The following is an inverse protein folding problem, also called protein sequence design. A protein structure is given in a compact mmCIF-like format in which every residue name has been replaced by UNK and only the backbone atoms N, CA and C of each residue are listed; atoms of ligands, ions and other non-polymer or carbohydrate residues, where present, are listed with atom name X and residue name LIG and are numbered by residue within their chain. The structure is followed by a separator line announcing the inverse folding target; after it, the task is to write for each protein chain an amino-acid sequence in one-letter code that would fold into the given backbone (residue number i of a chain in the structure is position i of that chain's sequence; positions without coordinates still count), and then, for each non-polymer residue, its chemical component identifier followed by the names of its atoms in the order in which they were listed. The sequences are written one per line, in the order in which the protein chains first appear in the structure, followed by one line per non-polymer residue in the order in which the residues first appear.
data_IF_159601317569
#
_entry.id   IF_159601317569
#
_cell.length_a   1.000
_cell.length_b   1.000
_cell.length_c   1.000
_cell.angle_alpha   90.00
_cell.angle_beta   90.00
_cell.angle_gamma   90.00
#
_symmetry.space_group_name_H-M   'P 1'
#
loop_
_entity.id
_entity.type
_entity.pdbx_description
1 polymer ?
#
# COMPACT_ATOMS: atom_id res chain seq x y z
N UNK A 1 -6.34 -1.90 35.19
CA UNK A 1 -7.58 -0.51 34.81
C UNK A 1 -7.45 -0.34 33.31
N UNK A 2 -6.59 0.87 33.60
CA UNK A 2 -6.55 1.56 32.12
C UNK A 2 -6.77 0.23 30.78
N UNK A 3 -6.44 -0.69 30.55
CA UNK A 3 -6.63 -1.84 29.50
C UNK A 3 -8.22 -2.34 29.55
N UNK A 4 -8.64 -2.18 30.67
CA UNK A 4 -9.90 -2.78 30.31
C UNK A 4 -11.37 -1.10 30.47
N UNK A 5 -10.50 -0.04 30.31
CA UNK A 5 -11.01 1.18 29.91
C UNK A 5 -10.88 1.26 28.60
N UNK A 6 -9.75 1.25 27.74
CA UNK A 6 -9.39 0.56 26.50
C UNK A 6 -10.56 -0.08 25.70
N UNK A 7 -10.39 -1.57 26.21
CA UNK A 7 -11.05 -2.27 25.50
C UNK A 7 -12.78 -2.25 26.03
N UNK A 8 -13.30 -1.15 26.39
CA UNK A 8 -14.84 -0.77 26.76
C UNK A 8 -15.15 0.36 26.10
N UNK A 9 -13.92 0.82 25.67
CA UNK A 9 -14.24 2.05 25.11
C UNK A 9 -14.09 1.56 23.31
N UNK A 10 -13.01 0.33 22.93
CA UNK A 10 -13.56 -0.39 21.62
C UNK A 10 -14.27 -0.79 21.54
N UNK A 11 -15.13 -1.60 22.46
CA UNK A 11 -16.77 -2.01 22.41
C UNK A 11 -17.64 -1.12 22.01
N UNK A 12 -17.37 0.09 22.89
CA UNK A 12 -18.39 0.73 22.55
C UNK A 12 -18.64 2.07 21.68
N UNK A 13 -17.46 1.90 21.43
CA UNK A 13 -17.02 2.37 19.48
C UNK A 13 -18.01 1.28 18.11
N UNK A 14 -17.45 0.29 18.95
CA UNK A 14 -18.10 -1.03 17.96
C UNK A 14 -19.91 -1.22 18.12
N UNK A 15 -19.93 -0.89 19.29
CA UNK A 15 -20.91 -1.14 19.45
C UNK A 15 -21.43 0.17 18.66
N UNK A 16 -21.74 1.52 18.98
CA UNK A 16 -22.17 2.57 18.20
C UNK A 16 -22.36 2.93 17.08
N UNK A 17 -21.18 1.96 16.21
CA UNK A 17 -20.78 1.74 14.77
C UNK A 17 -21.70 0.97 14.24
N UNK A 18 -21.92 -0.26 15.14
CA UNK A 18 -23.34 -1.34 15.06
C UNK A 18 -24.71 -0.50 15.03
N UNK A 19 -25.09 0.30 16.07
CA UNK A 19 -26.06 1.10 15.96
C UNK A 19 -26.65 2.24 14.86
N UNK A 20 -25.61 3.18 14.19
CA UNK A 20 -25.47 3.90 13.22
C UNK A 20 -25.95 3.31 11.81
N UNK A 21 -24.66 1.64 12.10
CA UNK A 21 -25.27 0.41 10.59
C UNK A 21 -26.70 -0.34 10.92
N UNK A 22 -27.18 -0.16 12.09
CA UNK A 22 -28.59 -0.34 12.33
C UNK A 22 -30.23 0.55 12.47
N UNK A 23 -29.56 1.79 12.02
CA UNK A 23 -30.44 2.67 11.54
C UNK A 23 -31.10 2.46 9.84
N UNK A 24 -32.10 2.43 9.87
CA UNK A 24 -32.87 1.76 8.75
C UNK A 24 -32.77 2.14 7.64
N UNK A 25 -31.63 1.12 6.76
CA UNK A 25 -31.37 0.91 5.50
C UNK A 25 -32.69 1.11 4.80
N UNK A 26 -33.05 2.00 4.13
CA UNK A 26 -34.10 1.49 2.68
C UNK A 26 -33.53 0.61 2.38
N UNK A 27 -34.44 -0.73 2.17
CA UNK A 27 -34.37 -1.43 1.36
C UNK A 27 -32.63 -2.42 1.20
N UNK A 28 -32.62 -3.56 1.70
CA UNK A 28 -31.77 -4.78 1.00
C UNK A 28 -30.47 -4.95 1.60
N UNK A 29 -29.99 -4.59 2.39
CA UNK A 29 -28.24 -5.03 3.05
C UNK A 29 -28.75 -6.02 3.86
N UNK A 30 -28.67 -7.06 3.68
CA UNK A 30 -28.36 -8.38 4.79
C UNK A 30 -27.14 -8.30 5.10
N UNK A 31 -27.15 -8.61 6.05
CA UNK A 31 -25.56 -9.21 6.66
C UNK A 31 -24.16 -9.55 5.74
N UNK A 32 -23.97 -8.99 5.13
CA UNK A 32 -23.06 -9.43 3.95
C UNK A 32 -21.58 -9.90 4.80
N UNK A 33 -21.55 -11.36 4.36
CA UNK A 33 -20.14 -11.97 4.44
C UNK A 33 -19.03 -10.82 3.94
N UNK A 34 -18.06 -10.56 4.47
CA UNK A 34 -16.67 -9.16 4.01
C UNK A 34 -16.25 -9.71 3.00
N UNK A 35 -16.65 -8.85 1.74
CA UNK A 35 -16.08 -8.99 0.59
C UNK A 35 -14.33 -9.41 0.40
N UNK A 36 -13.34 -10.12 -0.24
CA UNK A 36 -11.92 -10.38 -0.38
C UNK A 36 -11.04 -9.04 0.31
N UNK A 37 -11.70 -8.00 -0.64
CA UNK A 37 -11.22 -6.82 -0.10
C UNK A 37 -11.31 -6.56 0.76
N UNK A 38 -12.22 -6.31 1.66
CA UNK A 38 -12.79 -5.97 2.90
C UNK A 38 -11.35 -6.51 3.79
N UNK A 39 -11.78 -7.95 4.24
CA UNK A 39 -10.90 -8.66 4.72
C UNK A 39 -9.38 -8.46 4.37
N UNK A 40 -8.61 -8.07 3.30
CA UNK A 40 -7.18 -7.45 2.73
C UNK A 40 -7.55 -6.03 3.59
N UNK A 41 -8.16 -5.32 3.21
CA UNK A 41 -8.10 -4.09 3.93
C UNK A 41 -7.95 -4.12 5.70
N UNK A 42 -8.80 -5.01 6.62
CA UNK A 42 -8.77 -5.29 8.16
C UNK A 42 -7.60 -5.72 8.18
N UNK A 43 -6.68 -6.72 7.37
CA UNK A 43 -5.44 -7.70 7.61
C UNK A 43 -4.01 -6.58 7.62
N UNK A 44 -4.50 -5.72 6.70
CA UNK A 44 -3.44 -4.24 7.01
C UNK A 44 -3.13 -3.78 8.12
N UNK A 45 -5.19 -3.27 8.61
CA UNK A 45 -4.92 -2.07 9.23
C UNK A 45 -4.80 -2.79 10.76
N UNK A 46 -4.79 -4.11 11.24
CA UNK A 46 -4.67 -4.86 12.28
C UNK A 46 -3.36 -4.74 12.51
N UNK A 47 -2.25 -4.29 11.20
CA UNK A 47 -0.65 -4.66 11.38
C UNK A 47 -0.61 -3.02 11.62
N UNK A 48 -1.06 -2.39 11.52
CA UNK A 48 -0.88 -0.85 11.43
C UNK A 48 -0.09 0.13 10.49
N UNK A 49 -0.57 -1.25 8.89
CA UNK A 49 -0.24 -0.08 7.88
C UNK A 49 1.34 -1.00 7.80
N UNK A 50 2.12 -1.92 8.38
CA UNK A 50 3.29 -1.84 8.85
C UNK A 50 3.94 -3.30 9.05
N UNK A 51 4.71 -3.63 8.61
CA UNK A 51 5.29 -4.93 8.42
C UNK A 51 6.59 -5.39 8.50
N UNK A 52 7.41 -5.35 9.65
CA UNK A 52 8.21 -4.84 10.14
C UNK A 52 9.49 -5.80 9.36
N UNK A 53 9.42 -7.50 9.03
CA UNK A 53 10.02 -8.64 8.82
C UNK A 53 10.04 -8.01 7.36
N UNK A 54 9.27 -7.80 6.50
CA UNK A 54 8.98 -7.49 5.18
C UNK A 54 9.90 -5.56 4.72
N UNK A 55 9.81 -5.03 5.62
CA UNK A 55 10.63 -3.82 5.83
C UNK A 55 12.02 -4.12 6.05
N UNK A 56 12.34 -4.95 6.49
CA UNK A 56 13.62 -5.10 7.16
C UNK A 56 14.23 -5.99 5.41
N UNK A 57 13.70 -6.85 5.50
CA UNK A 57 13.90 -7.60 4.24
C UNK A 57 14.56 -6.79 3.08
N UNK A 58 13.39 -5.82 2.80
CA UNK A 58 13.14 -5.07 1.57
C UNK A 58 14.62 -3.88 1.74
N UNK A 59 14.27 -3.46 2.65
CA UNK A 59 16.24 -2.80 2.88
C UNK A 59 17.65 -2.79 3.17
N UNK A 60 17.29 -4.47 3.16
CA UNK A 60 19.01 -5.28 3.08
C UNK A 60 18.46 -5.24 1.53
N UNK A 61 17.69 -6.10 1.01
CA UNK A 61 18.00 -6.10 -0.75
C UNK A 61 18.30 -5.00 -1.09
N UNK A 62 17.69 -3.68 -0.81
CA UNK A 62 18.00 -2.76 -1.43
C UNK A 62 19.17 -2.13 -1.28
N UNK A 63 20.38 -2.24 -0.21
CA UNK A 63 21.73 -2.51 0.49
C UNK A 63 22.37 -2.81 -0.78
N UNK A 64 22.01 -4.57 -1.11
CA UNK A 64 22.84 -5.55 -1.64
C UNK A 64 22.96 -4.98 -3.25
N UNK A 65 21.62 -4.69 -3.51
CA UNK A 65 21.15 -4.43 -4.82
C UNK A 65 22.19 -2.90 -5.13
N UNK A 66 22.47 -2.22 -4.15
CA UNK A 66 23.24 -0.40 -4.74
C UNK A 66 22.31 0.07 -5.12
N UNK A 67 20.77 0.25 -4.69
CA UNK A 67 19.76 0.73 -4.65
C UNK A 67 19.75 2.58 -4.33
N UNK A 68 20.74 2.83 -3.95
CA UNK A 68 20.67 3.78 -3.11
C UNK A 68 20.59 5.29 -3.92
N UNK A 69 20.49 4.88 -5.01
CA UNK A 69 20.46 6.58 -5.92
C UNK A 69 19.01 6.26 -6.85
N UNK A 70 18.21 7.13 -6.92
CA UNK A 70 17.44 7.34 -7.95
C UNK A 70 17.52 7.07 -9.41
N UNK A 71 16.64 5.98 -9.99
CA UNK A 71 17.18 5.75 -11.39
C UNK A 71 18.10 4.81 -12.17
N UNK A 72 18.34 3.84 -11.20
CA UNK A 72 19.47 2.79 -11.45
C UNK A 72 18.39 1.33 -10.64
N UNK A 73 17.27 1.49 -10.07
CA UNK A 73 16.61 0.71 -9.17
C UNK A 73 16.15 -0.41 -10.27
N UNK A 74 15.67 -0.32 -11.55
CA UNK A 74 14.99 -0.99 -12.31
C UNK A 74 15.99 -1.63 -13.25
N UNK A 75 17.69 -1.09 -13.44
CA UNK A 75 18.23 -1.96 -14.08
C UNK A 75 19.05 -3.21 -13.12
N UNK A 76 19.47 -2.53 -11.92
CA UNK A 76 20.18 -3.36 -10.87
C UNK A 76 18.86 -4.34 -10.46
N UNK A 77 17.87 -4.92 -10.66
CA UNK A 77 16.82 -5.67 -10.67
C UNK A 77 16.36 -6.12 -11.36
N UNK A 78 16.39 -5.61 -12.58
CA UNK A 78 16.90 -6.67 -14.05
C UNK A 78 18.34 -7.86 -14.14
N UNK A 79 18.76 -7.29 -13.72
CA UNK A 79 20.25 -8.21 -13.61
C UNK A 79 20.28 -9.17 -12.42
N UNK A 80 20.14 -8.63 -11.59
CA UNK A 80 19.75 -9.19 -10.42
C UNK A 80 18.72 -11.15 -10.63
N UNK A 81 17.62 -10.46 -11.31
CA UNK A 81 16.70 -11.75 -12.05
C UNK A 81 17.14 -12.56 -13.25
N UNK A 82 18.05 -11.92 -13.80
CA UNK A 82 18.99 -12.41 -14.73
C UNK A 82 20.21 -13.00 -14.34
N UNK A 83 20.84 -13.37 -13.73
CA UNK A 83 21.78 -13.88 -12.79
C UNK A 83 21.47 -14.69 -11.90
N UNK A 84 20.40 -14.56 -10.95
CA UNK A 84 20.00 -14.91 -10.02
C UNK A 84 19.11 -16.01 -10.22
N UNK A 85 17.64 -15.79 -11.21
CA UNK A 85 16.51 -16.31 -11.35
C UNK A 85 16.79 -16.74 -12.70
N UNK A 86 17.55 -16.73 -13.70
CA UNK A 86 17.66 -16.76 -14.87
C UNK A 86 16.25 -16.51 -16.07
N UNK A 87 15.73 -15.01 -15.40
CA UNK A 87 14.93 -14.95 -15.56
C UNK A 87 15.40 -13.30 -16.78
N UNK A 88 14.67 -13.58 -17.80
CA UNK A 88 15.01 -12.25 -18.72
C UNK A 88 13.91 -11.06 -19.12
N UNK A 89 13.87 -10.20 -18.37
CA UNK A 89 12.93 -9.34 -18.97
C UNK A 89 12.67 -8.61 -20.00
N UNK A 90 11.55 -8.65 -20.56
CA UNK A 90 11.34 -8.00 -22.37
C UNK A 90 9.84 -7.43 -22.33
N UNK A 91 9.81 -6.13 -22.93
CA UNK A 91 8.62 -5.23 -23.25
C UNK A 91 8.12 -5.82 -23.95
N UNK A 92 6.72 -5.84 -23.59
CA UNK A 92 5.60 -6.48 -24.68
C UNK A 92 5.01 -5.67 -25.44
N UNK A 93 5.06 -6.10 -26.89
CA UNK A 93 4.39 -5.42 -28.24
C UNK A 93 3.19 -4.78 -27.21
N UNK A 94 3.22 -3.33 -27.85
CA UNK A 94 1.60 -2.31 -27.13
C UNK A 94 0.51 -2.84 -27.67
N UNK A 95 0.32 -3.61 -28.83
CA UNK A 95 -1.06 -3.78 -29.54
C UNK A 95 -1.29 -5.72 -28.26
N UNK A 96 -0.11 -5.79 -27.43
CA UNK A 96 -0.94 -6.88 -27.00
C UNK A 96 -0.22 -6.85 -25.22
N UNK A 97 -0.51 -5.45 -24.78
CA UNK A 97 -0.15 -5.04 -23.59
C UNK A 97 -1.39 -5.09 -22.87
N UNK A 98 -1.62 -5.92 -22.03
CA UNK A 98 -3.46 -6.23 -21.29
C UNK A 98 -2.53 -5.65 -20.08
N UNK A 99 -1.77 -6.37 -19.92
CA UNK A 99 -1.06 -6.32 -18.12
C UNK A 99 0.10 -5.55 -17.91
N UNK A 100 0.28 -4.65 -16.71
CA UNK A 100 1.62 -4.34 -16.33
C UNK A 100 2.62 -4.96 -16.52
N UNK A 101 2.60 -6.61 -15.45
CA UNK A 101 3.62 -7.06 -15.59
C UNK A 101 2.56 -8.27 -16.16
N UNK A 102 3.77 -9.73 -16.67
CA UNK A 102 2.86 -10.86 -16.98
C UNK A 102 4.15 -11.69 -16.92
N UNK A 103 4.67 -13.01 -15.63
CA UNK A 103 5.73 -13.68 -15.81
C UNK A 103 5.59 -15.17 -15.89
N UNK A 104 6.47 -15.48 -17.05
CA UNK A 104 6.10 -16.91 -17.65
C UNK A 104 7.19 -18.22 -17.24
N UNK A 105 7.12 -18.77 -15.88
CA UNK A 105 7.72 -19.51 -15.46
C UNK A 105 8.41 -20.39 -16.29
N UNK A 106 7.33 -20.81 -17.27
CA UNK A 106 8.12 -22.33 -18.09
C UNK A 106 9.34 -21.38 -19.44
N UNK A 107 9.37 -20.13 -19.75
CA UNK A 107 10.01 -19.43 -20.62
C UNK A 107 11.02 -18.83 -20.07
N UNK A 108 10.64 -18.52 -18.36
CA UNK A 108 12.05 -17.62 -17.70
C UNK A 108 11.69 -16.02 -18.20
N UNK A 109 9.93 -15.84 -19.18
CA UNK A 109 10.00 -14.38 -19.49
C UNK A 109 9.49 -14.00 -18.72
N UNK A 110 10.06 -12.40 -17.83
CA UNK A 110 9.51 -11.66 -17.72
C UNK A 110 8.71 -10.08 -18.11
N UNK A 111 7.50 -10.54 -18.91
CA UNK A 111 7.09 -9.34 -19.85
C UNK A 111 6.27 -8.27 -19.42
N UNK A 112 7.27 -6.64 -19.78
CA UNK A 112 6.45 -5.72 -19.16
C UNK A 112 5.75 -4.79 -20.29
N UNK A 113 4.82 -4.10 -19.62
CA UNK A 113 3.95 -3.42 -20.63
C UNK A 113 5.32 -2.18 -20.85
N UNK A 114 5.12 -1.47 -22.37
CA UNK A 114 5.68 -0.60 -23.06
C UNK A 114 5.87 0.77 -22.03
N UNK A 115 4.52 1.07 -21.72
CA UNK A 115 3.72 2.31 -21.21
C UNK A 115 4.20 2.66 -19.59
N UNK A 116 4.68 1.45 -18.98
CA UNK A 116 5.53 1.99 -17.80
C UNK A 116 6.45 3.09 -18.06
N UNK A 117 6.09 3.93 -16.43
CA UNK A 117 7.38 4.85 -16.51
C UNK A 117 8.49 3.53 -15.74
N UNK A 118 9.95 4.84 -15.55
CA UNK A 118 10.43 3.91 -15.27
C UNK A 118 10.70 3.03 -13.55
N UNK A 119 9.70 4.21 -12.88
CA UNK A 119 9.91 4.14 -11.48
C UNK A 119 8.55 2.87 -11.47
N UNK A 120 7.58 2.99 -12.68
CA UNK A 120 6.98 2.17 -12.62
C UNK A 120 7.56 0.15 -13.11
N UNK A 121 8.29 0.09 -14.09
CA UNK A 121 9.01 -0.56 -13.97
C UNK A 121 9.75 -1.34 -13.09
N UNK A 122 10.59 -0.24 -12.27
CA UNK A 122 11.15 -0.81 -10.72
C UNK A 122 10.08 -1.33 -10.06
N UNK A 123 8.84 -0.75 -9.94
CA UNK A 123 7.51 -1.20 -8.99
C UNK A 123 7.91 -2.53 -9.34
N UNK A 124 7.03 -3.03 -10.58
CA UNK A 124 6.41 -4.25 -10.99
C UNK A 124 7.96 -5.31 -10.99
N UNK A 125 9.06 -5.02 -11.25
CA UNK A 125 10.57 -5.98 -10.77
C UNK A 125 10.83 -6.57 -9.50
N UNK A 126 10.25 -5.04 -8.51
CA UNK A 126 10.54 -5.53 -7.11
C UNK A 126 9.49 -6.25 -6.67
N UNK A 127 8.19 -5.91 -7.17
CA UNK A 127 7.06 -6.82 -6.76
C UNK A 127 7.28 -8.27 -7.37
N UNK A 128 7.78 -8.47 -8.79
CA UNK A 128 8.30 -10.15 -9.20
C UNK A 128 9.09 -10.79 -7.93
N UNK A 129 10.53 -10.03 -7.51
CA UNK A 129 11.21 -10.24 -6.88
C UNK A 129 10.96 -10.53 -5.69
N UNK A 130 10.18 -9.86 -5.15
CA UNK A 130 8.94 -10.55 -3.86
C UNK A 130 8.28 -11.64 -3.75
N UNK A 131 7.75 -12.03 -5.03
CA UNK A 131 7.08 -13.22 -5.24
C UNK A 131 8.27 -14.34 -5.57
N UNK A 132 9.44 -13.84 -6.10
CA UNK A 132 10.40 -15.48 -6.10
C UNK A 132 10.85 -15.81 -5.04
N UNK A 133 11.18 -14.48 -4.54
CA UNK A 133 12.27 -14.90 -3.25
C UNK A 133 12.00 -14.67 -1.61
N UNK A 134 10.87 -14.06 -1.62
CA UNK A 134 10.27 -13.82 -0.05
C UNK A 134 8.97 -15.00 -0.13
N UNK A 135 8.47 -15.56 -0.62
CA UNK A 135 7.02 -16.38 -0.85
C UNK A 135 6.95 -17.01 0.24
N UNK A 136 8.03 -17.35 0.92
CA UNK A 136 7.51 -18.15 2.15
C UNK A 136 6.75 -17.38 3.52
N UNK A 137 7.85 -16.09 3.34
CA UNK A 137 7.82 -15.12 4.65
C UNK A 137 6.48 -14.29 4.19
N UNK A 138 5.96 -14.40 3.02
CA UNK A 138 4.89 -13.63 2.64
C UNK A 138 3.43 -14.44 3.30
N UNK A 139 3.72 -15.90 2.68
CA UNK A 139 3.17 -16.95 3.05
C UNK A 139 2.77 -17.21 4.82
N UNK A 140 3.98 -17.12 5.36
CA UNK A 140 3.48 -16.47 7.27
C UNK A 140 2.93 -15.45 7.13
N UNK A 141 2.94 -14.34 6.53
CA UNK A 141 2.53 -13.14 7.17
C UNK A 141 0.57 -13.14 6.58
N UNK A 142 0.24 -13.90 5.57
CA UNK A 142 -0.88 -14.10 5.54
C UNK A 142 -1.79 -15.53 6.11
N UNK A 143 -0.65 -15.88 6.52
CA UNK A 143 -1.53 -17.58 7.56
C UNK A 143 -1.59 -16.55 8.70
N UNK A 144 -1.24 -16.06 9.45
CA UNK A 144 -1.09 -14.63 10.80
C UNK A 144 -1.95 -14.39 10.51
N UNK A 145 -2.50 -13.69 9.39
CA UNK A 145 -3.62 -13.01 9.25
C UNK A 145 -5.13 -13.58 9.70
N UNK A 146 -5.07 -14.79 9.89
CA UNK A 146 -6.49 -15.42 10.14
C UNK A 146 -7.76 -15.11 8.77
N UNK A 147 -7.11 -14.57 7.61
CA UNK A 147 -7.95 -14.62 6.34
C UNK A 147 -9.15 -15.80 6.49
N UNK A 148 -10.04 -15.40 5.99
CA UNK A 148 -11.32 -16.41 5.75
C UNK A 148 -11.88 -16.96 4.67
N UNK A 149 -10.86 -16.39 3.42
CA UNK A 149 -11.16 -16.91 1.91
C UNK A 149 -9.91 -17.18 1.12
N UNK A 150 -10.13 -18.10 0.55
CA UNK A 150 -8.44 -18.22 -0.28
C UNK A 150 -8.69 -16.91 -1.33
N UNK A 151 -9.53 -16.47 -1.93
CA UNK A 151 -9.05 -15.38 -2.76
C UNK A 151 -8.50 -14.23 -1.97
N UNK A 152 -9.19 -14.00 -0.51
CA UNK A 152 -8.33 -12.94 -0.04
C UNK A 152 -6.70 -12.97 0.51
N UNK A 153 -6.40 -14.53 0.66
CA UNK A 153 -5.22 -14.71 1.21
C UNK A 153 -4.64 -14.76 -0.24
N UNK A 154 -5.02 -14.93 -1.61
CA UNK A 154 -4.19 -14.95 -2.63
C UNK A 154 -4.17 -13.12 -2.82
N UNK A 155 -5.01 -12.43 -2.27
CA UNK A 155 -5.11 -10.85 -2.45
C UNK A 155 -4.04 -10.23 -1.87
N UNK A 156 -4.16 -10.97 -0.14
CA UNK A 156 -3.01 -10.42 0.82
C UNK A 156 -1.58 -10.59 0.37
N UNK A 157 -2.18 -11.65 -0.11
CA UNK A 157 -0.06 -12.05 -0.76
C UNK A 157 0.36 -10.94 -1.79
N UNK A 158 -0.28 -10.55 -2.91
CA UNK A 158 -0.30 -9.56 -3.96
C UNK A 158 -0.15 -8.51 -3.12
N UNK A 159 -0.98 -8.00 -2.44
CA UNK A 159 -0.42 -6.55 -1.19
C UNK A 159 0.47 -6.59 -0.63
N UNK A 160 0.89 -7.42 0.01
CA UNK A 160 2.51 -7.86 0.67
C UNK A 160 3.31 -7.62 -0.02
N UNK A 161 3.85 -8.55 -1.35
CA UNK A 161 4.83 -8.17 -2.44
C UNK A 161 4.81 -6.98 -3.18
N UNK A 162 3.35 -5.77 -2.82
CA UNK A 162 3.09 -4.43 -3.39
C UNK A 162 3.65 -3.96 -2.19
N UNK A 163 3.60 -3.86 -0.76
CA UNK A 163 4.31 -3.88 -0.23
C UNK A 163 6.01 -3.53 0.44
N UNK A 164 6.20 -4.48 -0.12
CA UNK A 164 7.79 -5.15 -0.10
C UNK A 164 8.11 -4.08 -1.55
N UNK A 165 7.72 -4.10 -2.51
CA UNK A 165 8.37 -3.32 -3.82
C UNK A 165 7.95 -1.65 -3.17
N UNK A 166 7.38 -1.22 -2.49
CA UNK A 166 7.23 0.42 -2.21
C UNK A 166 8.64 0.25 -1.00
N UNK A 167 8.39 -0.88 -0.44
CA UNK A 167 9.73 -0.80 1.06
C UNK A 167 11.33 -0.49 0.29
N UNK A 168 11.39 -1.51 -0.99
CA UNK A 168 12.46 -1.97 -1.61
C UNK A 168 13.53 -0.48 -2.43
N UNK A 169 12.06 0.11 -2.94
CA UNK A 169 12.14 1.49 -3.52
C UNK A 169 12.36 2.63 -2.60
N UNK A 170 11.73 2.05 -1.32
CA UNK A 170 11.97 3.74 -0.76
C UNK A 170 12.56 2.80 0.98
N UNK A 171 13.53 2.44 0.98
CA UNK A 171 14.33 1.80 2.05
C UNK A 171 13.58 2.36 3.51
N UNK A 172 13.34 1.97 4.35
CA UNK A 172 12.71 2.67 5.50
C UNK A 172 13.53 3.88 6.12
N UNK A 173 14.47 3.81 6.67
CA UNK A 173 15.55 4.67 7.45
C UNK A 173 16.02 5.67 6.12
N UNK A 174 16.65 4.94 4.96
CA UNK A 174 16.92 5.97 4.26
C UNK A 174 15.18 7.34 3.88
N UNK A 175 14.18 6.76 3.64
CA UNK A 175 13.26 7.41 3.44
C UNK A 175 12.35 8.13 4.52
N UNK A 176 12.31 7.70 5.75
CA UNK A 176 11.60 8.18 7.19
C UNK A 176 12.91 9.59 6.81
N UNK A 177 13.94 9.29 7.19
CA UNK A 177 15.10 10.48 7.29
C UNK A 177 14.56 11.56 6.63
N UNK A 178 13.99 11.47 4.90
CA UNK A 178 14.04 12.10 4.08
C UNK A 178 12.66 13.15 3.77
N UNK A 179 12.00 11.90 4.97
CA UNK A 179 10.79 12.86 4.97
C UNK A 179 10.27 13.60 6.18
N UNK A 180 11.53 13.35 7.01
CA UNK A 180 11.90 14.14 8.07
C UNK A 180 12.61 15.60 7.65
N UNK A 181 13.49 15.58 6.97
CA UNK A 181 14.40 16.40 6.33
C UNK A 181 13.80 17.17 5.71
N UNK A 182 12.80 16.58 4.33
CA UNK A 182 11.85 17.88 3.52
C UNK A 182 10.49 18.16 4.18
N UNK A 183 10.50 18.18 5.38
CA UNK A 183 8.93 18.02 5.94
C UNK A 183 7.86 17.56 5.45
N UNK A 184 7.86 16.72 4.79
CA UNK A 184 6.63 15.68 4.64
C UNK A 184 6.34 15.88 2.94
N UNK A 185 7.46 17.21 2.07
CA UNK A 185 6.63 17.29 0.76
C UNK A 185 6.98 16.17 -0.07
N UNK A 186 6.18 15.67 -0.78
CA UNK A 186 5.36 14.79 -1.43
C UNK A 186 6.40 15.09 -2.96
N UNK A 187 6.37 16.00 -3.38
CA UNK A 187 6.69 16.03 -4.82
C UNK A 187 8.18 16.11 -4.62
N UNK A 188 8.68 16.57 -3.50
CA UNK A 188 10.17 16.47 -3.01
C UNK A 188 10.51 14.84 -3.12
N UNK A 189 9.94 14.37 -2.17
CA UNK A 189 10.44 12.91 -1.93
C UNK A 189 10.15 12.00 -3.51
N UNK A 190 9.24 12.28 -4.45
CA UNK A 190 8.89 11.90 -5.51
C UNK A 190 10.44 11.49 -6.60
N UNK A 191 10.51 13.38 -6.62
CA UNK A 191 12.43 13.78 -7.10
C UNK A 191 13.04 12.36 -6.11
N UNK A 192 13.24 12.57 -5.03
CA UNK A 192 14.43 12.34 -4.73
C UNK A 192 14.40 10.67 -5.29
N UNK A 193 13.21 9.64 -4.64
CA UNK A 193 13.46 8.96 -4.81
C UNK A 193 12.67 8.20 -5.84
N UNK A 194 12.38 8.95 -6.99
CA UNK A 194 12.78 8.41 -8.29
C UNK A 194 10.66 7.70 -8.75
N UNK A 195 9.48 8.23 -7.76
CA UNK A 195 8.59 6.91 -7.74
C UNK A 195 7.24 8.42 -8.14
N UNK A 196 6.38 7.15 -8.16
CA UNK A 196 5.00 8.44 -8.12
C UNK A 196 4.69 9.22 -6.97
N UNK A 197 3.29 9.58 -7.32
CA UNK A 197 2.76 10.57 -5.93
C UNK A 197 2.00 10.12 -5.21
N UNK A 198 1.35 8.38 -5.78
CA UNK A 198 0.26 7.64 -4.97
C UNK A 198 0.96 7.19 -4.27
N UNK A 199 2.77 6.26 -4.79
CA UNK A 199 3.96 5.39 -4.05
C UNK A 199 4.43 6.11 -2.99
N UNK A 200 4.74 7.39 -3.12
CA UNK A 200 5.31 8.30 -1.79
C UNK A 200 4.28 8.12 -0.59
N UNK A 201 2.83 8.44 -1.02
CA UNK A 201 1.97 8.78 -0.22
C UNK A 201 1.54 7.31 0.58
N UNK A 202 1.47 6.28 -0.36
CA UNK A 202 1.42 4.95 0.43
C UNK A 202 2.73 4.90 1.13
N UNK A 203 3.74 4.74 1.15
CA UNK A 203 5.00 4.56 2.06
C UNK A 203 4.57 5.54 3.05
N UNK A 204 4.76 7.03 2.76
CA UNK A 204 3.69 7.82 4.22
C UNK A 204 3.49 6.75 5.27
N UNK A 205 2.01 6.45 4.73
CA UNK A 205 0.89 5.69 5.39
C UNK A 205 2.01 4.27 6.31
N UNK A 206 2.99 3.95 5.47
CA UNK A 206 3.70 2.68 6.28
C UNK A 206 4.80 3.12 7.28
N UNK A 207 5.09 4.49 7.69
CA UNK A 207 6.34 4.60 8.37
C UNK A 207 5.82 4.59 10.27
N UNK A 208 5.40 2.91 10.54
CA UNK A 208 5.20 2.42 11.86
C UNK A 208 6.16 1.67 12.97
N UNK A 209 7.45 1.79 12.32
CA UNK A 209 8.58 0.61 12.99
C UNK A 209 8.98 1.27 14.56
N UNK A 210 8.85 0.45 15.05
CA UNK A 210 9.35 0.47 16.67
C UNK A 210 9.75 1.39 16.72
N UNK A 211 9.91 2.50 17.72
CA UNK A 211 11.49 3.14 17.98
C UNK A 211 11.32 4.43 16.78
N UNK A 212 11.08 3.89 15.50
CA UNK A 212 11.71 4.76 14.34
C UNK A 212 10.27 5.47 13.76
N UNK A 213 9.31 5.92 14.41
CA UNK A 213 7.77 5.88 13.78
C UNK A 213 8.15 7.89 13.08
N UNK A 214 7.24 7.69 11.66
CA UNK A 214 7.06 8.95 11.01
C UNK A 214 5.77 9.34 11.50
N UNK A 215 4.78 10.44 10.69
CA UNK A 215 3.82 10.80 11.15
C UNK A 215 2.57 9.50 10.71
N UNK A 216 1.45 9.52 11.76
CA UNK A 216 0.94 8.54 11.31
C UNK A 216 -0.62 8.93 10.60
N UNK A 217 0.16 9.01 9.25
CA UNK A 217 -0.97 8.91 8.14
C UNK A 217 -1.83 8.12 8.13
N UNK A 218 -3.22 8.48 7.26
CA UNK A 218 -4.39 7.69 6.48
C UNK A 218 -4.18 8.03 5.41
N UNK A 219 -4.42 7.45 4.82
CA UNK A 219 -4.05 7.37 3.19
C UNK A 219 -5.57 6.40 2.63
N UNK A 220 -5.80 7.29 1.42
CA UNK A 220 -7.00 6.80 1.06
C UNK A 220 -7.04 7.44 -0.56
N UNK A 221 -7.75 6.64 -1.56
CA UNK A 221 -8.19 6.60 -3.07
C UNK A 221 -9.31 6.43 -3.42
N UNK A 222 -9.83 7.86 -3.70
CA UNK A 222 -11.12 8.55 -4.27
C UNK A 222 -11.50 8.84 -5.88
N UNK A 223 -12.27 8.36 -6.35
CA UNK A 223 -12.51 8.20 -7.69
C UNK A 223 -13.85 9.65 -7.57
N UNK A 224 -14.01 10.23 -9.28
CA UNK A 224 -14.98 11.81 -8.91
C UNK A 224 -16.53 11.32 -8.84
N UNK A 225 -16.67 9.84 -8.66
CA UNK A 225 -17.97 9.26 -8.64
C UNK A 225 -17.98 9.15 -6.68
N UNK A 226 -17.32 9.14 -6.36
CA UNK A 226 -17.34 9.04 -4.53
C UNK A 226 -16.63 7.81 -3.70
N UNK A 227 -16.45 7.03 -5.26
CA UNK A 227 -16.06 5.39 -4.80
C UNK A 227 -14.30 5.89 -4.00
N UNK A 228 -14.27 4.81 -2.58
CA UNK A 228 -12.97 5.18 -2.16
C UNK A 228 -12.64 3.64 -2.45
N UNK A 229 -11.46 3.73 -3.27
CA UNK A 229 -10.82 2.24 -3.71
C UNK A 229 -9.62 1.50 -3.12
N UNK A 230 -9.70 2.54 -2.26
CA UNK A 230 -8.18 1.98 -1.28
C UNK A 230 -8.36 2.82 -0.04
N UNK A 231 -8.09 2.14 1.34
CA UNK A 231 -7.77 2.71 2.58
C UNK A 231 -6.54 1.90 3.31
N UNK A 232 -5.78 2.74 3.33
CA UNK A 232 -4.91 2.33 4.41
C UNK A 232 -4.72 2.93 6.04
N UNK A 233 -4.58 2.73 7.03
CA UNK A 233 -3.80 3.52 8.21
C UNK A 233 -3.61 3.23 9.10
N UNK A 234 -1.68 3.94 9.43
CA UNK A 234 -1.44 3.74 10.65
C UNK A 234 -2.01 3.50 11.83
N UNK A 235 -2.94 4.29 12.10
CA UNK A 235 -3.69 4.27 13.10
C UNK A 235 -5.51 4.75 13.08
N UNK A 236 -6.43 4.55 14.43
CA UNK A 236 -7.44 4.55 14.28
C UNK A 236 -7.90 5.88 13.67
N UNK A 237 -8.57 6.04 12.69
CA UNK A 237 -8.94 7.29 11.88
C UNK A 237 -10.49 7.16 11.17
N UNK A 238 -11.38 8.02 11.81
CA UNK A 238 -12.71 7.89 11.11
C UNK A 238 -13.20 7.50 9.81
N UNK A 239 -12.27 7.65 9.15
CA UNK A 239 -12.44 7.10 7.63
C UNK A 239 -12.03 5.89 7.39
N UNK A 240 -11.43 4.65 8.29
CA UNK A 240 -10.35 3.85 8.35
C UNK A 240 -11.05 2.73 7.34
N UNK A 241 -12.21 2.48 8.53
CA UNK A 241 -13.19 1.59 7.46
C UNK A 241 -14.46 1.75 7.00
N UNK A 242 -15.02 3.13 6.90
CA UNK A 242 -16.04 3.20 6.20
C UNK A 242 -16.43 4.66 6.39
N UNK A 243 -17.51 5.57 5.75
CA UNK A 243 -17.72 6.50 5.89
C UNK A 243 -16.54 7.29 4.35
N UNK A 244 -16.41 9.04 4.22
CA UNK A 244 -15.88 10.21 3.69
C UNK A 244 -16.49 10.54 2.77
N UNK A 245 -17.54 10.25 2.38
CA UNK A 245 -18.36 10.84 1.11
C UNK A 245 -19.07 12.18 1.33
N UNK A 246 -18.38 12.92 3.05
CA UNK A 246 -18.78 14.38 3.20
C UNK A 246 -18.27 15.07 1.59
N UNK A 247 -19.30 16.00 1.48
CA UNK A 247 -18.72 16.92 0.43
C UNK A 247 -18.33 18.32 0.06
N UNK A 248 -18.23 18.56 1.91
CA UNK A 248 -17.27 19.71 2.21
C UNK A 248 -16.18 19.12 2.28
N UNK A 249 -15.48 18.05 2.02
CA UNK A 249 -14.15 16.99 1.80
C UNK A 249 -13.14 17.56 1.04
N UNK A 250 -12.27 18.47 0.77
CA UNK A 250 -11.38 18.87 0.16
C UNK A 250 -10.81 17.59 -0.78
N UNK A 251 -10.73 16.32 -0.40
CA UNK A 251 -10.78 15.20 -1.52
C UNK A 251 -11.44 15.58 -2.74
N UNK A 252 -12.68 15.95 -2.26
CA UNK A 252 -13.64 16.00 -3.96
C UNK A 252 -13.44 16.78 -4.83
N UNK A 253 -12.85 18.52 -3.55
CA UNK A 253 -12.48 19.75 -4.25
C UNK A 253 -11.28 19.10 -5.60
N UNK A 254 -10.54 18.60 -5.28
CA UNK A 254 -9.42 17.86 -5.76
C UNK A 254 -9.56 17.75 -7.13
N UNK A 255 -11.11 16.97 -7.52
CA UNK A 255 -11.47 16.93 -8.91
C UNK A 255 -11.64 18.06 -9.61
N UNK A 256 -11.68 19.58 -9.41
CA UNK A 256 -11.58 20.45 -9.93
C UNK A 256 -10.39 21.29 -10.12
N UNK A 257 -9.26 20.77 -9.23
CA UNK A 257 -8.03 21.56 -9.53
C UNK A 257 -6.73 20.23 -10.05
N UNK A 258 -6.90 19.76 -11.12
CA UNK A 258 -6.28 18.87 -11.20
C UNK A 258 -4.52 19.28 -11.36
N UNK A 259 -3.71 18.74 -10.66
CA UNK A 259 -2.22 19.01 -10.85
C UNK A 259 -2.14 20.21 -9.82
N UNK A 260 -3.03 20.05 -8.69
CA UNK A 260 -2.48 20.96 -7.34
C UNK A 260 -3.00 20.57 -6.53
N UNK A 261 -1.91 20.18 -5.16
CA UNK A 261 -1.95 19.92 -3.67
C UNK A 261 -3.11 20.63 -3.23
N UNK A 262 -3.94 20.29 -2.53
CA UNK A 262 -5.22 20.93 -1.85
C UNK A 262 -4.81 20.64 -0.67
N UNK A 263 -5.27 21.35 0.69
CA UNK A 263 -4.67 21.00 2.05
C UNK A 263 -5.97 22.06 2.47
N UNK A 264 -6.65 21.24 3.80
CA UNK A 264 -7.52 21.62 4.51
C UNK A 264 -7.44 21.23 6.08
N UNK A 265 -8.08 22.13 7.13
CA UNK A 265 -7.75 21.63 8.18
C UNK A 265 -9.19 21.52 8.54
N UNK A 266 -9.54 20.05 8.90
CA UNK A 266 -10.93 19.70 9.20
C UNK A 266 -11.57 18.90 10.30
N UNK A 267 -12.50 19.45 10.91
CA UNK A 267 -12.68 19.11 12.31
C UNK A 267 -14.47 18.16 11.76
N UNK A 268 -14.18 16.68 12.34
CA UNK A 268 -15.16 15.65 12.74
C UNK A 268 -15.88 16.40 14.12
N UNK A 269 -17.31 16.02 13.70
CA UNK A 269 -18.20 15.94 14.58
C UNK A 269 -18.44 16.26 16.33
N UNK A 270 -17.25 15.18 16.39
CA UNK A 270 -16.87 14.43 17.93
C UNK A 270 -15.78 14.75 18.83
#
# INVERSE_FOLDING_TARGET
VARALVALHHRYRDAAERVVALAPAQDGESLLTAEPHDEVRDFFYAHHNHFGALDEVAERTAADLGTGSAGRTADALKEHLATRHRITVVTTDPQRAADARRFDPDSGLLLLSPWLSEAQRAFQLATQLALLEHGSLLNTLVADGELASDQAAGLARIGLANYFAGALLMPYTAFHRAAEELRYDIELLQARFGVGFETVCHRLSTLQRTGDRGVPFSFLRVDRAGNISKRQSASDFHFSRLGGTCPLWTVYEAFSAPGRILTQVAEMPD
#
